data_IF_882650776499
#
_entry.id   IF_882650776499
#
_cell.length_a   1.000
_cell.length_b   1.000
_cell.length_c   1.000
_cell.angle_alpha   90.00
_cell.angle_beta   90.00
_cell.angle_gamma   90.00
#
_symmetry.space_group_name_H-M   'P 1'
#
loop_
_entity.id
_entity.type
_entity.pdbx_description
1 polymer ?
#
# COMPACT_ATOMS: atom_id res chain seq x y z
N UNK A 1 -12.50 -4.15 1.81
CA UNK A 1 -12.67 -4.74 3.35
C UNK A 1 -13.81 -3.46 3.74
N UNK A 2 -13.12 -2.33 4.40
CA UNK A 2 -13.77 -1.48 5.11
C UNK A 2 -14.18 -0.22 4.39
N UNK A 3 -14.48 -0.13 3.48
CA UNK A 3 -15.08 0.91 2.59
C UNK A 3 -13.90 2.02 2.04
N UNK A 4 -13.86 2.77 1.25
CA UNK A 4 -13.30 4.12 1.11
C UNK A 4 -14.38 4.74 2.29
N UNK A 5 -13.60 5.92 3.00
CA UNK A 5 -14.40 7.36 3.70
C UNK A 5 -15.50 7.72 2.47
N UNK A 6 -16.29 8.13 2.63
CA UNK A 6 -17.29 8.48 1.91
C UNK A 6 -17.18 10.10 1.75
N UNK A 7 -15.96 10.47 0.76
CA UNK A 7 -15.27 12.02 0.64
C UNK A 7 -15.50 12.11 -1.17
N UNK A 8 -16.21 13.48 -0.88
CA UNK A 8 -16.22 13.82 -2.45
C UNK A 8 -15.29 13.83 -3.29
N UNK A 9 -15.41 13.41 -4.23
CA UNK A 9 -14.71 13.24 -5.77
C UNK A 9 -14.50 14.78 -6.09
N UNK A 10 -13.21 15.18 -6.39
CA UNK A 10 -13.12 16.54 -6.81
C UNK A 10 -13.52 16.73 -8.07
N UNK A 11 -13.91 17.76 -8.45
CA UNK A 11 -14.60 18.19 -9.92
C UNK A 11 -13.38 18.70 -10.63
N UNK A 12 -13.29 17.91 -11.69
CA UNK A 12 -11.66 19.08 -12.63
C UNK A 12 -11.50 20.36 -12.40
N UNK A 13 -12.66 21.47 -12.57
CA UNK A 13 -12.81 22.53 -11.90
C UNK A 13 -11.49 22.93 -10.47
N UNK A 14 -12.36 21.78 -9.76
CA UNK A 14 -12.01 22.28 -8.13
C UNK A 14 -10.72 21.78 -8.24
N UNK A 15 -10.21 20.97 -9.00
CA UNK A 15 -8.72 20.75 -9.19
C UNK A 15 -7.85 21.33 -9.83
N UNK A 16 -8.39 21.95 -10.71
CA UNK A 16 -7.42 22.87 -12.00
C UNK A 16 -6.98 24.56 -10.97
N UNK A 17 -8.04 24.49 -10.15
CA UNK A 17 -8.07 25.52 -9.29
C UNK A 17 -7.15 25.11 -8.26
N UNK A 18 -7.04 24.39 -7.31
CA UNK A 18 -6.36 23.94 -6.63
C UNK A 18 -4.44 24.18 -6.85
N UNK A 19 -4.39 23.12 -8.01
CA UNK A 19 -3.04 23.01 -8.61
C UNK A 19 -2.80 24.38 -8.98
N UNK A 20 -3.49 25.13 -9.37
CA UNK A 20 -3.03 26.80 -10.00
C UNK A 20 -2.38 27.72 -8.71
N UNK A 21 -3.35 27.24 -7.46
CA UNK A 21 -2.52 27.94 -6.25
C UNK A 21 -1.54 27.24 -5.71
N UNK A 22 -1.22 26.21 -6.01
CA UNK A 22 -0.27 25.32 -5.45
C UNK A 22 0.60 25.26 -6.44
N UNK A 23 1.02 26.30 -7.39
CA UNK A 23 1.82 25.94 -8.68
C UNK A 23 2.94 26.80 -8.34
N UNK A 24 3.30 27.90 -7.79
CA UNK A 24 4.44 28.95 -6.85
C UNK A 24 5.16 28.33 -6.10
N UNK A 25 4.23 27.94 -5.13
CA UNK A 25 4.56 27.25 -3.73
C UNK A 25 5.43 25.64 -4.02
N UNK A 26 4.81 24.81 -5.10
CA UNK A 26 5.58 23.86 -5.49
C UNK A 26 7.09 24.35 -6.59
N UNK A 27 7.07 25.02 -7.16
CA UNK A 27 7.77 25.59 -8.10
C UNK A 27 8.99 26.14 -7.03
N UNK A 28 8.99 26.79 -5.78
CA UNK A 28 9.57 27.66 -4.96
C UNK A 28 10.21 26.25 -3.56
N UNK A 29 9.03 25.54 -3.57
CA UNK A 29 9.73 24.54 -2.69
C UNK A 29 9.35 25.04 -1.51
N UNK A 30 8.25 25.93 -1.15
CA UNK A 30 7.52 26.54 0.02
C UNK A 30 6.76 25.36 0.56
N UNK A 31 7.05 24.57 1.06
CA UNK A 31 6.24 23.16 1.87
C UNK A 31 5.11 23.78 3.26
N UNK A 32 6.24 24.40 3.82
CA UNK A 32 5.54 25.25 5.27
C UNK A 32 4.56 26.56 4.93
N UNK A 33 4.51 27.20 4.15
CA UNK A 33 3.54 28.19 3.46
C UNK A 33 1.94 27.14 3.00
N UNK A 34 2.45 25.82 2.00
CA UNK A 34 1.56 25.26 1.73
C UNK A 34 0.88 24.76 2.34
N UNK A 35 1.48 23.91 3.65
CA UNK A 35 0.79 23.51 5.19
C UNK A 35 -0.27 24.47 5.79
N UNK A 36 0.05 25.65 5.71
CA UNK A 36 -0.59 27.01 6.74
C UNK A 36 -1.31 27.41 5.79
N UNK A 37 -1.38 26.59 4.49
CA UNK A 37 -2.97 27.15 3.80
C UNK A 37 -4.15 26.03 4.15
N UNK A 38 -3.82 24.97 4.73
CA UNK A 38 -4.24 23.83 4.70
C UNK A 38 -5.10 24.21 6.53
N UNK A 39 -4.10 24.68 7.00
CA UNK A 39 -4.19 25.13 8.65
C UNK A 39 -5.45 26.03 9.13
N UNK A 40 -5.08 27.42 7.76
CA UNK A 40 -5.81 28.20 8.21
C UNK A 40 -7.10 27.93 7.53
N UNK A 41 -7.72 26.60 6.62
CA UNK A 41 -8.45 26.23 6.45
C UNK A 41 -9.28 25.01 7.45
N UNK A 42 -8.67 24.92 8.95
CA UNK A 42 -9.31 24.60 9.96
C UNK A 42 -8.59 23.19 9.99
N UNK A 43 -7.76 22.49 8.95
CA UNK A 43 -7.39 20.88 9.11
C UNK A 43 -5.81 20.82 9.17
N UNK A 44 -6.25 20.84 11.09
CA UNK A 44 -4.87 20.38 11.49
C UNK A 44 -3.98 19.36 11.54
N UNK A 45 -4.65 18.66 11.00
CA UNK A 45 -4.04 16.98 10.48
C UNK A 45 -2.79 17.78 9.57
N UNK A 46 -2.65 18.33 8.72
CA UNK A 46 -1.69 18.93 7.75
C UNK A 46 -0.43 18.94 8.65
N UNK A 47 -0.10 19.26 9.93
CA UNK A 47 1.33 19.14 10.33
C UNK A 47 1.60 17.54 10.51
N UNK A 48 0.63 16.54 10.10
CA UNK A 48 1.46 15.20 10.57
C UNK A 48 1.87 14.99 8.92
N UNK A 49 1.36 15.48 8.38
CA UNK A 49 2.11 15.25 6.72
C UNK A 49 3.61 15.29 6.25
N UNK A 50 4.06 14.27 5.89
CA UNK A 50 5.79 14.30 5.63
C UNK A 50 5.47 15.12 4.96
N UNK A 51 7.36 15.85 4.84
CA UNK A 51 8.03 16.89 4.48
C UNK A 51 7.76 16.69 2.55
N UNK A 52 7.18 17.48 2.09
CA UNK A 52 6.92 17.81 0.49
C UNK A 52 5.83 16.29 -0.12
N UNK A 53 5.34 15.83 0.93
CA UNK A 53 3.96 15.69 0.35
C UNK A 53 2.66 15.84 0.09
N UNK A 54 2.96 16.23 -1.05
CA UNK A 54 2.08 17.31 -2.53
C UNK A 54 1.07 16.75 -3.04
N UNK A 55 1.00 15.41 -2.71
CA UNK A 55 0.16 14.64 -3.59
C UNK A 55 -1.14 14.78 -1.98
N UNK A 56 -0.98 14.28 -0.58
CA UNK A 56 -2.02 14.28 0.21
C UNK A 56 -2.17 16.39 0.35
N UNK A 57 -1.24 16.72 0.32
CA UNK A 57 -1.66 18.07 0.45
C UNK A 57 -2.69 18.59 -0.35
N UNK A 58 -2.69 18.40 -1.99
CA UNK A 58 -3.51 19.02 -3.31
C UNK A 58 -4.87 18.31 -2.57
N UNK A 59 -4.71 16.84 -2.05
CA UNK A 59 -6.15 16.01 -1.87
C UNK A 59 -6.75 16.65 -1.08
N UNK A 60 -5.66 17.22 0.62
CA UNK A 60 -6.53 18.07 1.54
C UNK A 60 -7.47 19.21 1.51
N UNK A 61 -6.47 20.25 -0.10
CA UNK A 61 -7.12 21.27 -0.52
C UNK A 61 -8.64 21.00 -1.06
N UNK A 62 -8.08 19.80 -2.17
CA UNK A 62 -9.41 19.30 -3.01
C UNK A 62 -10.63 19.13 -1.88
N UNK A 63 -10.15 18.11 -1.18
CA UNK A 63 -11.84 17.99 -0.27
C UNK A 63 -12.26 19.18 0.67
N UNK A 64 -11.59 19.82 1.24
CA UNK A 64 -12.08 21.21 1.68
C UNK A 64 -13.02 21.93 0.55
N UNK A 65 -11.96 22.38 -0.11
CA UNK A 65 -13.09 23.16 -1.50
C UNK A 65 -14.08 22.24 -1.77
N UNK A 66 -14.15 21.29 -1.95
CA UNK A 66 -15.37 20.20 -2.86
C UNK A 66 -16.30 20.40 -0.92
N UNK A 67 -16.24 19.99 -0.24
CA UNK A 67 -17.10 19.52 1.06
C UNK A 67 -17.36 20.76 2.39
N UNK A 68 -16.12 21.97 2.06
CA UNK A 68 -16.19 22.57 3.14
C UNK A 68 -15.64 22.09 4.74
N UNK A 69 -15.50 21.34 4.86
CA UNK A 69 -15.09 20.76 5.92
C UNK A 69 -13.47 19.60 5.87
N UNK A 70 -12.57 19.73 6.74
CA UNK A 70 -11.39 18.81 6.42
C UNK A 70 -11.37 17.17 6.18
N UNK A 71 -10.53 16.65 5.63
CA UNK A 71 -10.40 15.20 5.28
C UNK A 71 -10.88 14.20 6.34
N UNK A 72 -10.41 14.70 8.00
CA UNK A 72 -10.26 14.56 9.26
C UNK A 72 -11.90 14.21 9.96
N UNK A 73 -12.92 14.42 9.06
CA UNK A 73 -13.96 15.06 9.51
C UNK A 73 -15.24 14.04 8.89
N UNK A 74 -14.11 13.03 8.08
CA UNK A 74 -15.21 11.52 7.50
C UNK A 74 -14.81 10.89 8.16
N UNK A 75 -15.78 10.18 8.73
CA UNK A 75 -15.34 8.44 9.77
C UNK A 75 -14.64 7.72 8.40
N UNK A 76 -13.56 6.84 9.01
CA UNK A 76 -12.96 5.52 8.00
C UNK A 76 -14.07 4.71 8.84
N UNK A 77 -14.67 3.46 8.22
CA UNK A 77 -15.41 2.70 9.00
C UNK A 77 -14.60 1.66 9.42
N UNK A 78 -13.55 1.60 8.32
CA UNK A 78 -12.30 0.24 9.43
C UNK A 78 -12.10 0.89 10.71
N UNK A 79 -11.94 1.87 11.23
CA UNK A 79 -10.96 2.57 12.29
C UNK A 79 -12.02 2.07 13.45
N UNK A 80 -13.58 2.20 13.86
CA UNK A 80 -14.21 1.99 14.36
C UNK A 80 -14.65 0.33 14.39
N UNK A 81 -14.77 -0.44 13.38
CA UNK A 81 -14.30 -2.03 13.56
C UNK A 81 -12.58 -2.15 14.24
N UNK A 82 -11.70 -1.32 13.84
CA UNK A 82 -10.68 -1.97 14.63
C UNK A 82 -10.19 -1.76 16.06
N UNK A 83 -10.90 -0.64 16.79
CA UNK A 83 -11.09 -0.09 18.04
C UNK A 83 -11.67 -0.71 18.43
N UNK A 84 -13.13 -1.49 18.02
CA UNK A 84 -13.68 -2.98 18.70
C UNK A 84 -13.35 -4.15 18.81
N UNK A 85 -12.53 -4.38 17.44
CA UNK A 85 -11.68 -5.87 17.65
C UNK A 85 -10.66 -5.65 18.38
N UNK A 86 -9.89 -4.57 18.85
CA UNK A 86 -8.69 -4.13 19.83
C UNK A 86 -9.33 -4.47 21.28
N UNK A 87 -10.51 -4.32 21.39
CA UNK A 87 -11.56 -4.62 22.83
C UNK A 87 -11.76 -5.65 23.23
N UNK A 88 -12.50 -6.25 22.05
CA UNK A 88 -12.47 -7.81 22.02
C UNK A 88 -11.33 -8.50 22.37
N UNK A 89 -10.33 -8.27 21.74
CA UNK A 89 -9.07 -8.66 22.16
C UNK A 89 -8.58 -9.07 23.19
N UNK A 90 -8.15 -7.34 23.63
CA UNK A 90 -7.88 -7.09 25.25
C UNK A 90 -8.88 -7.66 26.60
N UNK A 91 -10.24 -7.72 26.24
CA UNK A 91 -11.81 -8.30 27.01
C UNK A 91 -11.31 -9.60 27.14
N UNK A 92 -11.16 -10.46 26.08
CA UNK A 92 -10.18 -11.86 25.64
C UNK A 92 -9.10 -12.27 26.67
N UNK A 93 -8.05 -11.61 26.95
CA UNK A 93 -6.99 -11.09 27.20
C UNK A 93 -7.22 -10.96 29.00
N UNK A 94 -8.07 -10.34 29.66
CA UNK A 94 -8.25 -9.88 30.95
C UNK A 94 -9.34 -10.81 31.61
N UNK A 95 -8.69 -12.03 32.56
CA UNK A 95 -9.97 -12.67 33.06
C UNK A 95 -10.66 -11.62 34.46
N UNK A 96 -11.83 -11.30 34.33
CA UNK A 96 -12.88 -10.28 35.26
C UNK A 96 -12.44 -9.03 35.31
N UNK A 97 -13.51 -8.43 34.49
CA UNK A 97 -14.02 -7.08 34.72
C UNK A 97 -15.76 -7.05 34.26
N UNK A 98 -16.65 -6.83 35.30
CA UNK A 98 -18.05 -6.82 35.12
C UNK A 98 -18.22 -5.52 34.00
N UNK A 99 -19.40 -5.67 33.29
CA UNK A 99 -19.46 -4.44 32.04
C UNK A 99 -20.81 -3.24 32.76
N UNK A 100 -19.79 -2.01 33.80
CA UNK A 100 -20.84 -0.93 34.23
C UNK A 100 -21.42 -0.18 33.06
N UNK A 101 -22.74 0.28 32.37
CA UNK A 101 -23.22 0.53 31.74
C UNK A 101 -23.10 2.00 31.18
N UNK A 102 -22.94 1.76 30.42
CA UNK A 102 -22.65 3.72 29.42
C UNK A 102 -22.58 3.45 28.45
N UNK A 103 -24.12 3.16 27.64
CA UNK A 103 -24.02 3.36 26.42
C UNK A 103 -24.43 4.59 25.84
N UNK A 104 -23.60 5.27 25.09
CA UNK A 104 -23.76 6.62 24.28
C UNK A 104 -23.43 5.35 22.54
N UNK A 105 -24.88 5.07 22.38
CA UNK A 105 -25.00 4.36 20.93
C UNK A 105 -24.95 5.43 19.80
N UNK A 106 -23.73 5.67 19.45
CA UNK A 106 -23.06 6.10 17.93
C UNK A 106 -23.76 5.25 16.91
N UNK A 107 -24.57 5.50 15.99
CA UNK A 107 -25.27 4.37 14.97
C UNK A 107 -23.57 3.88 13.89
N UNK A 108 -22.86 3.29 14.41
CA UNK A 108 -22.18 2.73 14.08
C UNK A 108 -22.95 1.47 12.71
N UNK A 109 -22.58 1.59 11.60
CA UNK A 109 -22.73 0.86 10.41
C UNK A 109 -22.06 -0.63 11.02
N UNK A 110 -22.52 -1.75 11.42
CA UNK A 110 -22.53 -2.83 11.66
C UNK A 110 -21.92 -3.60 10.42
N UNK A 111 -20.97 -4.42 10.11
CA UNK A 111 -20.74 -5.43 8.90
C UNK A 111 -21.74 -6.38 8.80
N UNK A 112 -22.38 -6.25 7.60
CA UNK A 112 -22.59 -8.13 7.06
C UNK A 112 -22.29 -8.87 7.45
N UNK A 113 -21.10 -9.12 8.03
CA UNK A 113 -19.83 -10.37 7.11
C UNK A 113 -19.03 -10.02 8.40
N UNK A 114 -18.76 -11.01 8.89
CA UNK A 114 -17.38 -12.21 9.84
C UNK A 114 -16.05 -12.33 9.09
N UNK A 115 -15.26 -11.53 9.38
CA UNK A 115 -14.03 -11.62 8.25
C UNK A 115 -13.08 -12.57 9.22
N UNK A 116 -12.44 -13.94 8.49
CA UNK A 116 -11.16 -14.54 9.44
C UNK A 116 -9.98 -14.09 7.87
N UNK A 117 -8.81 -13.14 8.68
CA UNK A 117 -7.80 -12.32 7.93
C UNK A 117 -6.91 -13.00 8.04
N UNK A 118 -6.19 -13.42 6.77
CA UNK A 118 -4.71 -14.11 6.67
C UNK A 118 -3.48 -13.67 5.65
N UNK A 119 -2.61 -13.18 6.65
CA UNK A 119 -1.61 -12.80 5.45
C UNK A 119 -0.52 -13.66 5.38
N UNK A 120 -0.34 -14.33 3.98
CA UNK A 120 0.94 -15.34 3.59
C UNK A 120 2.15 -14.22 3.50
N UNK A 121 3.10 -14.98 4.72
CA UNK A 121 4.45 -13.91 4.32
C UNK A 121 5.87 -14.92 4.38
N UNK A 122 6.56 -15.03 3.55
CA UNK A 122 8.01 -15.36 4.05
C UNK A 122 9.22 -14.31 4.63
N UNK A 123 10.53 -15.05 5.04
CA UNK A 123 11.47 -14.47 5.36
C UNK A 123 11.51 -13.32 4.13
N UNK A 124 11.78 -11.81 5.18
CA UNK A 124 11.75 -10.77 3.94
C UNK A 124 13.35 -10.80 2.89
N UNK A 125 14.22 -11.51 3.17
CA UNK A 125 15.35 -11.85 2.15
C UNK A 125 15.30 -12.73 0.99
N UNK A 126 14.10 -13.63 1.56
CA UNK A 126 13.62 -14.71 0.37
C UNK A 126 12.37 -14.21 -0.44
N UNK A 127 11.87 -13.45 0.16
CA UNK A 127 10.73 -12.65 -0.58
C UNK A 127 11.36 -11.39 -1.73
N UNK A 128 12.35 -10.64 -1.08
CA UNK A 128 13.68 -10.24 -2.11
C UNK A 128 13.85 -10.94 -3.46
N UNK A 129 14.57 -12.09 -3.10
CA UNK A 129 14.77 -12.83 -3.99
C UNK A 129 13.97 -13.23 -5.03
N UNK A 130 12.11 -13.66 -4.36
CA UNK A 130 11.55 -14.37 -5.37
C UNK A 130 10.68 -12.83 -6.05
N UNK A 131 11.11 -12.08 -5.61
CA UNK A 131 10.43 -10.54 -6.24
C UNK A 131 11.66 -10.09 -7.27
N UNK A 132 12.75 -10.33 -7.14
CA UNK A 132 13.62 -10.05 -7.99
C UNK A 132 13.79 -11.17 -9.21
N UNK A 133 13.78 -12.04 -8.92
CA UNK A 133 13.66 -13.13 -9.78
C UNK A 133 11.88 -13.07 -10.69
N UNK A 134 10.82 -12.86 -10.01
CA UNK A 134 9.89 -12.90 -10.88
C UNK A 134 9.81 -11.45 -11.55
N UNK A 135 10.69 -10.74 -11.33
CA UNK A 135 10.64 -9.09 -12.84
C UNK A 135 11.68 -9.84 -13.50
N UNK A 136 12.65 -10.64 -13.60
CA UNK A 136 13.44 -11.09 -14.83
C UNK A 136 12.14 -12.32 -15.48
N UNK A 137 11.98 -13.10 -14.61
CA UNK A 137 10.80 -13.83 -15.19
C UNK A 137 9.67 -13.25 -16.47
N UNK A 138 8.76 -11.86 -15.41
CA UNK A 138 8.50 -11.20 -16.27
C UNK A 138 8.42 -10.33 -17.91
N UNK A 139 10.32 -10.28 -17.86
CA UNK A 139 10.78 -9.69 -19.50
C UNK A 139 11.40 -11.10 -20.34
N UNK A 140 11.10 -12.04 -19.58
CA UNK A 140 11.22 -13.57 -20.11
C UNK A 140 10.28 -13.83 -21.33
N UNK A 141 10.05 -14.36 -22.71
CA UNK A 141 9.46 -14.79 -23.15
C UNK A 141 9.28 -13.26 -24.11
N UNK A 142 7.88 -14.01 -25.58
CA UNK A 142 7.43 -12.75 -26.40
C UNK A 142 7.14 -12.41 -26.11
N UNK A 143 5.59 -12.56 -25.10
CA UNK A 143 4.22 -11.99 -24.89
C UNK A 143 4.53 -11.47 -23.21
N UNK A 144 5.86 -10.83 -22.92
CA UNK A 144 6.19 -10.81 -21.55
C UNK A 144 6.02 -8.93 -21.27
N UNK A 145 6.37 -8.46 -20.57
CA UNK A 145 5.60 -7.33 -19.47
C UNK A 145 6.35 -6.01 -20.91
N UNK A 146 7.22 -6.24 -21.68
CA UNK A 146 8.22 -5.26 -22.42
C UNK A 146 7.06 -5.18 -23.79
N UNK A 147 6.61 -6.55 -24.45
CA UNK A 147 5.38 -6.66 -25.21
C UNK A 147 4.10 -5.86 -25.03
N UNK A 148 3.36 -5.78 -23.57
CA UNK A 148 2.06 -5.24 -23.08
C UNK A 148 2.61 -3.55 -22.98
N UNK A 149 3.40 -3.74 -22.74
CA UNK A 149 4.02 -1.92 -22.30
C UNK A 149 4.24 -1.49 -23.65
N UNK A 150 4.86 -1.81 -23.93
CA UNK A 150 5.06 -1.50 -26.42
C UNK A 150 3.68 -1.06 -27.02
N UNK A 151 2.94 -2.39 -26.56
CA UNK A 151 1.32 -1.96 -27.14
C UNK A 151 0.43 -1.19 -26.63
N UNK A 152 0.53 -0.90 -25.17
CA UNK A 152 -0.26 0.17 -24.58
C UNK A 152 0.14 1.55 -24.74
N UNK A 153 1.71 1.65 -25.39
CA UNK A 153 2.20 2.64 -25.95
C UNK A 153 2.02 3.56 -27.15
N UNK A 154 1.79 1.96 -28.60
CA UNK A 154 1.27 1.67 -29.45
C UNK A 154 -0.47 2.60 -29.64
N UNK A 155 -1.41 2.33 -28.70
CA UNK A 155 -2.05 2.61 -28.18
C UNK A 155 -2.46 4.29 -27.94
N UNK A 156 -1.30 4.74 -27.42
CA UNK A 156 -1.22 6.35 -26.68
C UNK A 156 -1.29 6.44 -25.68
N UNK A 157 -1.71 5.73 -24.76
CA UNK A 157 -1.10 5.46 -23.25
C UNK A 157 0.34 5.78 -22.57
N UNK A 158 0.64 7.16 -22.74
CA UNK A 158 1.58 7.20 -21.59
C UNK A 158 2.19 7.14 -20.11
N UNK A 159 3.14 6.96 -19.97
CA UNK A 159 3.69 6.79 -18.30
C UNK A 159 3.35 7.46 -18.06
N UNK A 160 2.58 7.10 -16.70
CA UNK A 160 1.77 8.10 -15.64
C UNK A 160 0.26 8.86 -15.81
N UNK A 161 0.00 8.67 -16.69
CA UNK A 161 -1.58 9.10 -17.60
C UNK A 161 -2.23 8.10 -17.01
N UNK A 162 -2.40 7.27 -16.97
CA UNK A 162 -3.36 6.19 -16.43
C UNK A 162 -3.07 5.25 -15.15
N UNK A 163 -3.66 4.93 -14.37
CA UNK A 163 -3.85 3.93 -13.05
C UNK A 163 -2.65 2.73 -13.47
N UNK A 164 -3.09 2.80 -14.74
CA UNK A 164 -2.74 1.31 -15.38
C UNK A 164 -0.95 1.50 -16.15
N UNK A 165 -0.72 2.61 -16.22
CA UNK A 165 0.53 3.12 -16.71
C UNK A 165 1.36 4.00 -15.94
N UNK A 166 0.84 3.83 -14.46
CA UNK A 166 1.25 4.51 -13.05
C UNK A 166 1.79 2.81 -12.01
N UNK A 167 1.41 1.93 -12.36
CA UNK A 167 1.50 0.30 -11.79
C UNK A 167 3.08 -0.08 -12.61
N UNK A 168 3.66 -0.48 -11.22
CA UNK A 168 4.84 -0.81 -10.86
C UNK A 168 5.40 -2.15 -12.17
N UNK A 169 6.49 -2.02 -12.90
CA UNK A 169 6.51 -2.61 -13.88
C UNK A 169 6.68 -1.82 -15.20
N UNK A 170 4.83 -1.67 -15.37
CA UNK A 170 4.12 -0.81 -16.74
C UNK A 170 5.27 0.12 -16.53
N UNK A 171 4.80 1.60 -15.62
CA UNK A 171 5.62 2.44 -15.53
C UNK A 171 7.26 2.45 -16.00
N UNK A 172 8.53 1.44 -15.43
CA UNK A 172 9.81 1.56 -15.49
C UNK A 172 10.11 1.07 -17.25
N UNK A 173 8.89 0.18 -17.69
CA UNK A 173 8.63 -0.63 -18.79
C UNK A 173 8.63 0.81 -19.97
N UNK A 174 7.16 1.62 -20.01
CA UNK A 174 6.98 2.34 -21.05
C UNK A 174 8.28 3.49 -21.17
N UNK A 175 8.76 4.11 -19.95
CA UNK A 175 9.74 4.77 -19.60
C UNK A 175 10.97 4.26 -20.56
N UNK A 176 11.23 3.15 -20.18
CA UNK A 176 12.24 2.34 -20.91
C UNK A 176 12.39 2.60 -22.27
N UNK A 177 11.06 1.86 -22.70
CA UNK A 177 10.78 1.83 -24.17
C UNK A 177 10.39 2.77 -24.86
N UNK A 178 9.95 4.02 -24.39
CA UNK A 178 9.83 5.52 -24.75
C UNK A 178 11.54 6.24 -25.05
N UNK A 179 12.12 5.65 -24.50
CA UNK A 179 13.59 6.24 -24.59
C UNK A 179 14.39 5.33 -25.61
N UNK A 180 14.39 3.98 -25.16
CA UNK A 180 15.14 3.76 -26.61
C UNK A 180 14.40 3.65 -28.28
N UNK A 181 13.02 3.98 -28.19
CA UNK A 181 12.84 4.76 -29.25
C UNK A 181 13.12 6.04 -30.22
N UNK A 182 13.41 6.88 -28.91
CA UNK A 182 13.88 8.32 -28.96
C UNK A 182 15.44 7.23 -29.43
N UNK A 183 15.75 6.80 -29.49
CA UNK A 183 17.36 6.23 -29.82
C UNK A 183 17.17 5.57 -30.99
N UNK A 184 16.30 5.77 -31.72
CA UNK A 184 16.18 4.33 -32.89
C UNK A 184 15.87 3.45 -32.41
N UNK A 185 15.28 2.57 -31.45
CA UNK A 185 14.81 1.42 -31.42
C UNK A 185 16.27 0.93 -30.69
N UNK A 186 17.37 1.27 -29.88
CA UNK A 186 18.09 0.35 -29.59
C UNK A 186 18.37 0.93 -28.10
N UNK A 187 18.87 -0.31 -27.30
CA UNK A 187 19.53 0.40 -25.84
C UNK A 187 20.46 -0.29 -25.87
N UNK A 188 21.27 0.28 -24.65
CA UNK A 188 22.70 -0.29 -24.06
C UNK A 188 22.08 -1.59 -23.30
N UNK A 189 23.78 -2.20 -22.87
CA UNK A 189 23.36 -2.75 -21.89
C UNK A 189 23.03 -2.15 -20.43
N UNK A 190 23.84 -1.36 -20.09
CA UNK A 190 24.13 -0.46 -19.53
C UNK A 190 22.59 -0.22 -18.63
N UNK A 191 21.76 0.46 -19.50
CA UNK A 191 20.20 1.24 -20.02
C UNK A 191 19.37 0.20 -19.27
N UNK A 192 19.29 -1.22 -19.99
CA UNK A 192 18.44 -2.00 -19.22
C UNK A 192 18.70 -2.94 -18.40
N UNK A 193 20.18 -2.77 -17.61
CA UNK A 193 20.01 -3.27 -16.24
C UNK A 193 19.76 -2.50 -15.54
N UNK A 194 19.43 -0.63 -15.42
CA UNK A 194 19.33 0.33 -14.76
C UNK A 194 18.02 0.17 -14.98
N UNK A 195 17.23 0.23 -16.22
CA UNK A 195 15.53 -0.25 -16.13
C UNK A 195 15.11 -1.27 -14.85
N UNK A 196 15.64 -2.55 -15.24
CA UNK A 196 15.69 -3.46 -14.13
C UNK A 196 15.66 -3.91 -12.89
N UNK A 197 16.71 -2.60 -12.51
CA UNK A 197 16.88 -2.55 -11.05
C UNK A 197 16.09 -1.46 -10.74
N UNK A 198 15.79 -0.31 -11.29
CA UNK A 198 14.81 0.11 -11.03
C UNK A 198 13.12 -0.43 -10.73
N UNK A 199 12.56 -1.31 -11.71
CA UNK A 199 11.66 -1.93 -11.69
C UNK A 199 11.90 -3.17 -10.39
N UNK A 200 12.67 -3.72 -10.00
CA UNK A 200 13.13 -4.79 -8.70
C UNK A 200 13.20 -3.57 -7.61
N UNK A 201 13.59 -2.60 -7.69
CA UNK A 201 13.66 -1.86 -6.83
C UNK A 201 12.18 -1.50 -6.09
N UNK A 202 11.66 -0.38 -6.98
CA UNK A 202 9.98 -0.36 -6.74
C UNK A 202 8.93 -1.30 -6.71
N UNK A 203 9.60 -2.88 -6.78
CA UNK A 203 8.48 -4.32 -6.62
C UNK A 203 8.84 -4.40 -4.95
N UNK A 204 10.37 -4.75 -4.51
CA UNK A 204 10.51 -4.83 -3.49
C UNK A 204 10.20 -3.21 -2.39
N UNK A 205 9.97 -1.99 -3.04
CA UNK A 205 9.75 -1.26 -1.60
C UNK A 205 7.65 -1.39 -1.32
N UNK A 206 7.23 -1.46 -2.61
CA UNK A 206 5.79 -1.88 -2.64
C UNK A 206 5.81 -2.97 -1.33
N UNK A 207 6.56 -4.27 -1.64
CA UNK A 207 6.20 -5.34 -0.96
C UNK A 207 6.77 -4.86 0.87
N UNK A 208 7.54 -4.05 0.66
CA UNK A 208 8.22 -3.37 2.14
C UNK A 208 6.73 -2.33 2.59
N UNK A 209 6.01 -2.03 1.89
CA UNK A 209 4.61 -0.98 1.77
C UNK A 209 4.01 -1.47 2.50
N UNK A 210 3.58 -2.82 1.94
CA UNK A 210 2.61 -4.11 1.90
C UNK A 210 2.92 -4.25 3.60
N UNK A 211 4.42 -5.12 3.91
CA UNK A 211 4.67 -5.33 4.92
C UNK A 211 4.22 -4.34 6.18
N UNK A 212 5.12 -3.39 6.43
CA UNK A 212 4.50 -2.63 7.17
C UNK A 212 2.92 -2.23 7.67
N UNK A 213 2.40 -2.44 6.54
CA UNK A 213 0.34 -1.72 6.61
C UNK A 213 0.37 -3.04 7.84
N UNK A 214 -0.02 -4.23 7.26
CA UNK A 214 -0.11 -5.27 7.79
C UNK A 214 0.03 -5.31 8.75
N UNK A 215 1.72 -5.41 9.34
CA UNK A 215 1.50 -5.27 11.09
C UNK A 215 1.22 -4.67 11.41
N UNK A 216 0.79 -3.12 11.76
CA UNK A 216 -0.06 -2.43 12.01
C UNK A 216 -1.71 -3.19 12.05
N UNK A 217 -2.05 -4.03 11.44
CA UNK A 217 -3.52 -4.52 11.31
C UNK A 217 -3.27 -5.58 12.11
N UNK A 218 -3.74 -5.75 13.24
CA UNK A 218 -4.20 -7.07 14.59
C UNK A 218 -5.02 -7.85 13.82
N UNK A 219 -6.21 -7.72 12.73
CA UNK A 219 -6.87 -8.11 12.53
C UNK A 219 -6.48 -9.68 11.37
N UNK A 220 -5.32 -9.48 11.16
CA UNK A 220 -4.44 -9.96 9.54
C UNK A 220 -3.46 -11.61 10.82
N UNK A 221 -3.78 -12.38 10.61
CA UNK A 221 -3.49 -13.66 11.26
C UNK A 221 -1.80 -14.22 10.28
N UNK A 222 -0.90 -14.02 10.54
CA UNK A 222 0.39 -14.31 9.85
C UNK A 222 0.78 -15.65 10.03
N UNK A 223 0.79 -16.35 8.60
CA UNK A 223 1.04 -17.51 8.25
C UNK A 223 2.35 -17.82 7.47
N UNK A 224 3.41 -18.73 7.69
CA UNK A 224 4.86 -18.21 6.87
C UNK A 224 4.32 -19.25 5.66
N UNK A 225 4.37 -18.65 4.60
CA UNK A 225 4.06 -19.14 2.78
C UNK A 225 5.38 -19.86 2.31
N UNK A 226 6.31 -20.40 3.35
CA UNK A 226 7.35 -21.05 3.04
C UNK A 226 7.18 -22.73 3.53
N UNK A 227 6.09 -22.59 4.24
CA UNK A 227 5.37 -23.87 4.22
C UNK A 227 4.66 -24.85 3.42
N UNK A 228 4.33 -26.41 3.44
CA UNK A 228 3.58 -26.79 1.82
C UNK A 228 2.45 -26.00 1.94
N UNK A 229 1.87 -25.99 0.80
CA UNK A 229 0.62 -25.28 0.41
C UNK A 229 -0.64 -26.34 0.61
N UNK A 230 -0.42 -27.13 0.69
CA UNK A 230 -1.55 -28.10 1.54
C UNK A 230 -1.81 -27.96 2.91
N UNK A 231 -0.55 -28.08 3.78
CA UNK A 231 -0.89 -27.42 5.21
C UNK A 231 -1.24 -26.39 5.45
N UNK A 232 -1.34 -25.30 4.24
CA UNK A 232 -1.86 -23.85 5.00
C UNK A 232 -3.20 -23.84 4.46
N UNK A 233 -3.65 -24.66 3.25
CA UNK A 233 -4.88 -24.71 2.86
C UNK A 233 -5.76 -25.53 3.93
N UNK A 234 -5.25 -26.18 4.11
CA UNK A 234 -5.94 -27.68 5.66
C UNK A 234 -6.53 -26.25 6.33
N UNK A 235 -5.44 -25.50 6.95
CA UNK A 235 -4.99 -25.13 8.14
C UNK A 235 -6.46 -23.92 7.85
N UNK A 236 -6.18 -22.91 7.04
CA UNK A 236 -7.61 -21.90 6.49
C UNK A 236 -8.72 -22.18 5.91
N UNK A 237 -8.79 -23.09 5.66
CA UNK A 237 -9.98 -23.97 5.74
C UNK A 237 -10.64 -24.82 6.58
N UNK A 238 -9.93 -25.53 7.85
CA UNK A 238 -10.09 -26.08 8.87
C UNK A 238 -11.03 -24.94 10.13
N UNK A 239 -10.06 -23.70 9.96
CA UNK A 239 -10.58 -22.38 10.81
C UNK A 239 -11.84 -21.76 10.27
N UNK A 240 -11.89 -21.79 8.74
CA UNK A 240 -12.84 -21.48 8.43
C UNK A 240 -14.10 -22.57 9.17
N UNK A 241 -14.39 -23.70 8.62
CA UNK A 241 -15.56 -24.21 9.47
C UNK A 241 -15.58 -25.21 10.51
N UNK A 242 -14.23 -25.25 11.07
CA UNK A 242 -14.27 -25.57 12.63
C UNK A 242 -14.24 -24.78 13.63
N UNK A 243 -12.94 -24.55 14.33
CA UNK A 243 -12.26 -24.04 15.04
C UNK A 243 -10.67 -23.94 14.86
N UNK A 244 -10.39 -22.10 15.70
CA UNK A 244 -9.33 -21.83 15.17
C UNK A 244 -8.78 -22.22 16.22
N UNK A 245 -7.97 -23.50 15.48
CA UNK A 245 -6.69 -24.05 16.25
C UNK A 245 -5.59 -23.44 16.61
N UNK A 246 -5.36 -22.76 17.56
CA UNK A 246 -4.24 -21.92 18.37
C UNK A 246 -2.89 -22.47 18.52
N UNK A 247 -3.03 -24.01 18.68
CA UNK A 247 -1.58 -25.06 18.47
C UNK A 247 -1.26 -25.05 16.99
N UNK A 248 -1.81 -25.47 15.89
CA UNK A 248 -1.10 -25.41 14.91
C UNK A 248 -0.88 -24.36 14.42
N UNK A 249 -2.02 -23.04 14.75
CA UNK A 249 -1.19 -21.72 14.29
C UNK A 249 0.16 -21.22 14.72
N UNK A 250 0.34 -21.92 15.93
CA UNK A 250 1.55 -21.26 16.48
C UNK A 250 2.98 -22.02 15.71
N UNK A 251 2.68 -23.43 15.15
CA UNK A 251 3.65 -24.35 14.24
C UNK A 251 3.47 -23.10 12.84
N UNK A 252 2.98 -22.92 12.73
CA UNK A 252 2.34 -22.16 11.24
C UNK A 252 2.64 -20.70 11.10
N UNK A 253 2.84 -19.90 12.47
CA UNK A 253 2.94 -18.37 12.40
C UNK A 253 4.43 -18.02 11.91
N UNK A 254 4.65 -16.67 11.24
CA UNK A 254 5.82 -16.22 11.19
C UNK A 254 5.92 -14.94 11.62
N UNK A 255 6.92 -14.89 12.21
CA UNK A 255 7.39 -13.31 13.54
C UNK A 255 6.89 -11.74 12.55
N UNK A 256 6.18 -11.74 13.25
CA UNK A 256 5.71 -10.13 12.20
C UNK A 256 7.53 -9.29 12.26
N UNK A 257 8.07 -9.58 13.46
CA UNK A 257 9.10 -8.55 13.39
C UNK A 257 10.36 -9.15 13.03
N UNK A 258 11.31 -8.40 12.47
CA UNK A 258 12.55 -8.49 11.64
C UNK A 258 14.00 -8.67 12.99
N UNK A 259 14.13 -9.74 12.80
CA UNK A 259 15.45 -10.05 13.39
C UNK A 259 16.50 -9.44 12.90
N UNK A 260 17.69 -8.71 14.31
CA UNK A 260 19.18 -8.44 14.03
C UNK A 260 19.48 -8.96 12.90
N UNK A 261 19.26 -10.58 12.64
CA UNK A 261 20.26 -10.66 11.85
C UNK A 261 19.74 -10.99 10.36
N UNK A 262 18.12 -10.60 10.10
CA UNK A 262 17.72 -10.51 9.01
C UNK A 262 18.12 -8.83 8.45
N UNK A 263 18.11 -8.08 9.80
CA UNK A 263 18.41 -6.76 9.20
C UNK A 263 19.38 -6.76 8.61
N UNK A 264 20.69 -7.54 8.73
CA UNK A 264 22.11 -7.69 8.33
C UNK A 264 22.04 -8.08 7.37
N UNK A 265 21.17 -9.11 6.71
CA UNK A 265 20.87 -9.75 6.03
C UNK A 265 20.69 -8.76 4.73
N UNK A 266 19.58 -8.21 4.91
CA UNK A 266 18.82 -6.69 4.00
C UNK A 266 19.58 -6.01 3.65
N UNK A 267 20.84 -5.40 4.45
CA UNK A 267 21.77 -4.73 4.04
C UNK A 267 22.88 -4.89 3.18
N UNK A 268 22.94 -6.40 3.13
CA UNK A 268 24.16 -6.60 2.43
C UNK A 268 23.14 -7.11 0.80
N UNK A 269 21.80 -7.56 1.07
CA UNK A 269 21.25 -7.64 0.06
C UNK A 269 21.70 -6.90 -1.45
N UNK A 270 22.23 -7.85 -2.05
CA UNK A 270 22.09 -7.60 -3.67
C UNK A 270 21.85 -8.37 -5.12
N UNK A 271 20.79 -7.75 -5.69
CA UNK A 271 20.17 -8.08 -6.80
C UNK A 271 22.44 -9.24 -7.65
N UNK A 272 21.37 -10.24 -8.08
CA UNK A 272 22.23 -11.32 -8.80
C UNK A 272 22.01 -11.40 -10.21
N UNK A 273 21.62 -10.02 -10.65
CA UNK A 273 21.51 -9.81 -12.49
C UNK A 273 22.81 -9.96 -13.06
#
# INVERSE_FOLDING_TARGET
MYGKPDMPEASPEITSKVLSELRLLKRNEDWDTAVGLLLKLGDSTALNLNRNDWYRLQRGLEIIEAAGVPRSSFPVPYNSFKEQEASRIKASSCYNVHPEDGTTKSSLTELDYDFLCFFLSVQRTDLYKKIDQRCEEMLTGSNGLLAEASWLLDMGILPNTTITSRAIGYRQAMEYLLNCRRAGGVSSVEEFFAFLSEFQRASRNFAKRQLTWFRNEPLYHWLDASQPLEKLVNFITDAYYESFDSSTYEALKINKTTSRKEIKGLQQYRTQN
#
